data_IF_631615855931
#
_entry.id   IF_631615855931
#
_cell.length_a   1.000
_cell.length_b   1.000
_cell.length_c   1.000
_cell.angle_alpha   90.00
_cell.angle_beta   90.00
_cell.angle_gamma   90.00
#
_symmetry.space_group_name_H-M   'P 1'
#
loop_
_entity.id
_entity.type
_entity.pdbx_description
1 polymer ?
#
# COMPACT_ATOMS: atom_id res chain seq x y z
N UNK A 1 12.47 16.88 8.97
CA UNK A 1 13.38 16.00 9.50
C UNK A 1 12.31 14.85 9.83
N UNK A 2 10.83 14.36 8.93
CA UNK A 2 10.37 13.03 9.55
C UNK A 2 10.65 11.90 8.27
N UNK A 3 11.52 11.94 7.56
CA UNK A 3 12.17 11.21 6.68
C UNK A 3 13.48 10.31 7.18
N UNK A 4 14.04 11.04 8.42
CA UNK A 4 15.23 10.37 9.14
C UNK A 4 14.37 10.05 9.77
N UNK A 5 13.61 10.20 10.96
CA UNK A 5 12.98 9.55 11.97
C UNK A 5 11.80 8.32 11.11
N UNK A 6 11.17 8.91 10.41
CA UNK A 6 10.88 7.88 9.63
C UNK A 6 11.54 6.27 9.16
N UNK A 7 12.96 6.73 8.44
CA UNK A 7 14.19 5.76 8.24
C UNK A 7 14.59 4.73 9.37
N UNK A 8 14.42 5.46 10.50
CA UNK A 8 15.22 4.80 11.92
C UNK A 8 13.99 3.98 12.21
N UNK A 9 12.87 4.12 12.15
CA UNK A 9 11.90 3.72 12.80
C UNK A 9 11.54 2.47 11.46
N UNK A 10 11.56 2.50 9.90
CA UNK A 10 11.60 1.03 9.03
C UNK A 10 12.97 0.09 9.37
N UNK A 11 14.02 0.84 9.95
CA UNK A 11 14.84 -0.10 10.29
C UNK A 11 14.59 -1.14 11.06
N UNK A 12 14.14 -0.89 12.24
CA UNK A 12 13.67 -1.27 13.55
C UNK A 12 12.44 -2.40 13.60
N UNK A 13 11.82 -1.69 12.69
CA UNK A 13 10.39 -2.23 12.14
C UNK A 13 10.68 -3.70 11.29
N UNK A 14 11.52 -3.30 10.46
CA UNK A 14 11.85 -4.39 9.16
C UNK A 14 12.23 -5.81 9.74
N UNK A 15 13.29 -5.51 10.78
CA UNK A 15 13.66 -6.66 11.62
C UNK A 15 12.49 -7.45 12.53
N UNK A 16 11.53 -6.54 12.75
CA UNK A 16 10.17 -7.06 13.75
C UNK A 16 9.49 -8.10 12.48
N UNK A 17 9.08 -7.37 11.31
CA UNK A 17 8.85 -8.00 10.14
C UNK A 17 9.74 -9.51 9.89
N UNK A 18 11.06 -9.55 9.72
CA UNK A 18 11.82 -10.28 9.44
C UNK A 18 11.53 -11.99 10.16
N UNK A 19 11.61 -11.13 11.81
CA UNK A 19 11.13 -12.46 12.82
C UNK A 19 9.94 -13.13 12.27
N UNK A 20 8.62 -12.40 11.96
CA UNK A 20 7.57 -13.23 11.30
C UNK A 20 7.33 -13.81 10.53
N UNK A 21 8.33 -13.20 9.19
CA UNK A 21 8.05 -13.94 8.02
C UNK A 21 9.38 -14.73 7.57
N UNK A 22 10.11 -15.18 8.38
CA UNK A 22 11.31 -16.09 8.25
C UNK A 22 11.29 -17.57 7.95
N UNK A 23 10.02 -17.74 8.86
CA UNK A 23 9.49 -19.14 8.54
C UNK A 23 8.80 -19.71 7.04
N UNK A 24 8.14 -18.43 6.49
CA UNK A 24 7.87 -18.79 4.85
C UNK A 24 8.61 -18.76 4.17
N UNK A 25 9.81 -17.68 4.47
CA UNK A 25 11.09 -17.37 3.62
C UNK A 25 12.20 -19.19 3.24
N UNK A 26 11.82 -19.11 4.51
CA UNK A 26 13.24 -20.45 4.96
C UNK A 26 12.28 -21.95 4.48
N UNK A 27 11.20 -21.88 4.45
CA UNK A 27 10.11 -22.56 3.80
C UNK A 27 10.00 -22.70 2.24
N UNK A 28 10.34 -22.19 2.29
CA UNK A 28 9.86 -21.32 -0.05
C UNK A 28 11.68 -22.08 -0.17
N UNK A 29 12.80 -21.19 0.03
CA UNK A 29 13.91 -21.64 0.30
C UNK A 29 14.52 -23.11 0.12
N UNK A 30 13.94 -23.79 0.86
CA UNK A 30 13.58 -25.56 1.17
C UNK A 30 12.99 -26.11 -0.22
N UNK A 31 11.91 -25.55 -1.03
CA UNK A 31 11.69 -26.41 -2.19
C UNK A 31 12.48 -25.24 -3.68
N UNK A 32 12.23 -24.21 -3.26
CA UNK A 32 12.88 -23.57 -4.57
C UNK A 32 14.20 -23.71 -4.68
N UNK A 33 15.24 -24.34 -3.55
CA UNK A 33 16.82 -24.41 -3.51
C UNK A 33 17.60 -22.73 -3.67
N UNK A 34 16.79 -21.73 -3.53
CA UNK A 34 17.78 -20.71 -3.26
C UNK A 34 18.21 -20.41 -2.54
N UNK A 35 19.37 -19.71 -2.20
CA UNK A 35 19.61 -19.21 -0.98
C UNK A 35 19.15 -18.08 -0.06
N UNK A 36 18.89 -18.30 0.84
CA UNK A 36 18.39 -17.71 2.29
C UNK A 36 19.59 -17.07 2.93
N UNK A 37 20.27 -15.47 2.04
CA UNK A 37 20.65 -14.62 2.25
C UNK A 37 20.27 -13.63 2.56
N UNK A 38 21.54 -12.41 2.81
CA UNK A 38 20.50 -11.22 3.30
C UNK A 38 20.26 -10.61 1.84
N UNK A 39 20.58 -10.61 0.81
CA UNK A 39 20.50 -9.87 -0.37
C UNK A 39 19.18 -10.67 -0.33
N UNK A 40 18.25 -11.88 -0.72
CA UNK A 40 17.20 -12.60 -1.00
C UNK A 40 16.62 -11.69 0.12
N UNK A 41 16.30 -11.64 1.51
CA UNK A 41 15.59 -10.82 2.54
C UNK A 41 15.61 -9.60 2.33
N UNK A 42 16.77 -8.94 1.66
CA UNK A 42 16.45 -7.61 1.33
C UNK A 42 15.84 -7.07 -0.13
N UNK A 43 15.80 -7.94 -1.06
CA UNK A 43 14.64 -7.75 -2.24
C UNK A 43 13.46 -8.66 -1.94
N UNK A 44 13.07 -9.45 -1.01
CA UNK A 44 11.59 -9.53 -0.58
C UNK A 44 11.47 -8.45 0.47
N UNK A 45 11.99 -7.56 1.23
CA UNK A 45 11.75 -6.62 1.56
C UNK A 45 11.40 -5.24 0.72
N UNK A 46 12.48 -4.83 -0.13
CA UNK A 46 12.14 -3.81 -1.16
C UNK A 46 10.68 -4.66 -2.03
N UNK A 47 10.46 -5.36 -2.40
CA UNK A 47 9.46 -5.73 -3.15
C UNK A 47 7.72 -5.55 -2.22
N UNK A 48 8.15 -5.75 -0.92
CA UNK A 48 7.13 -5.58 0.05
C UNK A 48 6.54 -4.18 0.23
N UNK A 49 7.98 -3.51 0.79
CA UNK A 49 8.01 -1.73 1.35
C UNK A 49 8.08 -0.71 -0.04
N UNK A 50 8.71 -1.02 -1.03
CA UNK A 50 9.44 -0.47 -2.19
C UNK A 50 8.48 0.03 -3.00
N UNK A 51 6.67 -0.13 -2.78
CA UNK A 51 5.73 -0.04 -3.78
C UNK A 51 5.60 1.69 -4.36
N UNK A 52 5.18 2.12 -5.30
CA UNK A 52 5.58 3.20 -6.09
C UNK A 52 3.83 3.47 -6.58
N UNK A 53 3.36 4.27 -6.30
CA UNK A 53 2.17 4.61 -7.29
C UNK A 53 2.59 5.52 -8.53
N UNK A 54 2.01 4.63 -9.54
CA UNK A 54 1.76 5.58 -10.93
C UNK A 54 1.12 6.30 -11.10
N UNK A 55 1.16 7.44 -11.79
CA UNK A 55 -0.05 8.09 -12.69
C UNK A 55 -1.23 7.55 -12.35
N UNK A 56 -2.35 7.87 -11.53
CA UNK A 56 -3.21 7.56 -10.95
C UNK A 56 -4.50 7.57 -12.28
N UNK A 57 -4.42 8.64 -12.84
CA UNK A 57 -5.27 8.69 -14.15
C UNK A 57 -5.21 7.52 -15.21
N UNK A 58 -3.78 6.73 -14.61
CA UNK A 58 -3.95 5.83 -15.87
C UNK A 58 -4.68 3.90 -15.45
N UNK A 59 -5.74 4.23 -16.03
CA UNK A 59 -7.35 2.86 -15.26
C UNK A 59 -5.98 1.69 -14.49
N UNK A 60 -5.05 1.17 -15.61
CA UNK A 60 -4.45 0.05 -15.16
C UNK A 60 -3.59 0.05 -13.75
N UNK A 61 -2.97 1.54 -13.84
CA UNK A 61 -2.20 1.68 -12.21
C UNK A 61 -2.80 1.59 -11.28
N UNK A 62 -4.18 2.06 -11.23
CA UNK A 62 -5.16 2.19 -9.94
C UNK A 62 -6.12 0.84 -10.32
N UNK A 63 -5.73 -0.50 -10.28
CA UNK A 63 -5.97 -1.49 -10.55
C UNK A 63 -5.23 -2.49 -10.21
N UNK A 64 -3.65 -1.50 -9.98
CA UNK A 64 -2.88 -2.97 -9.06
C UNK A 64 -2.92 -3.19 -8.16
N UNK A 65 -3.82 -4.68 -7.78
CA UNK A 65 -3.92 -5.16 -6.21
C UNK A 65 -2.70 -5.88 -5.86
N UNK A 66 -1.73 -6.14 -6.66
CA UNK A 66 -0.40 -6.91 -5.93
C UNK A 66 0.25 -6.58 -4.22
N UNK A 67 0.26 -5.20 -4.00
CA UNK A 67 0.95 -4.51 -2.73
C UNK A 67 -0.39 -5.17 -1.50
N UNK A 68 -1.31 -4.98 -2.02
CA UNK A 68 -2.68 -5.71 -1.08
C UNK A 68 -2.83 -6.84 -0.98
N UNK A 69 -1.77 -7.78 -0.82
CA UNK A 69 -1.55 -8.99 -0.47
C UNK A 69 -1.57 -9.26 1.31
N UNK A 70 -2.08 -10.59 1.96
CA UNK A 70 -1.96 -10.83 3.33
C UNK A 70 -1.04 -10.54 3.56
N UNK A 71 0.54 -11.24 2.73
CA UNK A 71 1.96 -11.45 3.08
C UNK A 71 2.61 -9.81 3.13
N UNK A 72 1.91 -9.24 2.37
CA UNK A 72 2.29 -7.94 1.93
C UNK A 72 2.28 -6.88 3.34
N UNK A 73 1.08 -6.36 3.42
CA UNK A 73 0.57 -5.98 4.49
C UNK A 73 0.90 -6.15 6.31
N UNK A 74 1.06 -7.64 5.93
CA UNK A 74 1.55 -8.29 7.75
C UNK A 74 3.33 -7.83 7.60
N UNK A 75 4.00 -8.12 6.32
CA UNK A 75 5.68 -7.55 6.62
C UNK A 75 6.09 -6.20 6.01
N UNK A 76 4.87 -5.28 5.49
CA UNK A 76 5.27 -3.80 5.25
C UNK A 76 5.37 -3.06 6.81
N UNK A 77 6.80 -2.47 6.82
CA UNK A 77 7.04 -1.54 7.69
C UNK A 77 6.42 -0.59 7.63
N UNK A 78 5.61 0.13 9.06
CA UNK A 78 4.70 1.24 9.18
C UNK A 78 5.92 2.88 8.78
N UNK A 79 7.08 2.95 8.36
CA UNK A 79 7.37 4.10 8.05
C UNK A 79 7.18 5.41 7.45
N UNK A 80 5.66 4.32 6.45
CA UNK A 80 5.03 5.98 5.77
C UNK A 80 4.09 6.49 6.19
N UNK A 81 3.69 5.99 7.17
CA UNK A 81 2.41 6.76 8.35
C UNK A 81 3.59 8.32 9.11
N UNK A 82 4.90 7.76 9.27
CA UNK A 82 5.69 9.08 9.90
C UNK A 82 5.91 10.25 8.72
N UNK A 83 6.13 9.70 7.40
CA UNK A 83 6.52 10.75 6.47
C UNK A 83 5.51 10.80 5.53
N UNK A 84 4.29 11.94 5.35
CA UNK A 84 3.52 12.12 4.47
C UNK A 84 4.33 12.40 3.10
N UNK A 85 5.54 12.89 2.88
CA UNK A 85 6.06 12.43 1.26
C UNK A 85 6.42 10.90 1.31
N UNK A 86 6.73 9.92 2.24
CA UNK A 86 6.75 8.59 1.80
C UNK A 86 5.49 8.16 1.73
N UNK A 87 4.32 8.40 1.91
CA UNK A 87 2.92 7.99 2.12
C UNK A 87 2.70 8.18 0.34
N UNK A 88 2.95 9.61 0.11
CA UNK A 88 2.53 10.05 -1.24
C UNK A 88 3.71 9.11 -2.32
N UNK A 89 4.41 8.38 -1.84
CA UNK A 89 5.33 7.97 -2.89
C UNK A 89 4.51 6.48 -2.90
N UNK A 90 3.88 6.06 -2.24
CA UNK A 90 3.53 4.87 -1.94
C UNK A 90 1.92 4.71 -2.52
N UNK A 91 1.53 6.32 -2.24
CA UNK A 91 -0.22 5.79 -2.48
C UNK A 91 -0.38 7.31 -3.36
N UNK A 92 0.37 8.39 -3.45
CA UNK A 92 0.05 9.51 -3.95
C UNK A 92 -0.78 10.20 -2.97
N UNK A 93 -0.86 11.85 -2.64
CA UNK A 93 -1.04 12.54 -1.94
C UNK A 93 -2.97 12.33 -2.10
N UNK A 94 -3.93 12.57 -0.81
CA UNK A 94 -5.27 12.31 -1.03
C UNK A 94 -5.65 13.06 -2.07
N UNK A 95 -5.89 14.34 -1.93
CA UNK A 95 -6.04 14.62 -2.91
C UNK A 95 -6.18 14.86 -4.59
N UNK A 96 -4.53 14.16 -4.64
CA UNK A 96 -4.80 13.79 -5.82
C UNK A 96 -5.62 12.28 -6.57
N UNK A 97 -5.80 11.31 -5.50
CA UNK A 97 -6.10 10.41 -5.64
C UNK A 97 -7.47 10.43 -6.10
N UNK A 98 -8.33 11.49 -5.17
CA UNK A 98 -10.06 11.83 -5.73
C UNK A 98 -9.97 12.35 -7.10
N UNK A 99 -9.24 13.07 -7.52
CA UNK A 99 -8.83 14.06 -8.68
C UNK A 99 -8.81 12.72 -9.52
N UNK A 100 -7.41 12.50 -9.53
CA UNK A 100 -7.62 11.17 -10.35
C UNK A 100 -8.70 10.02 -11.12
N UNK A 101 -9.53 9.54 -9.85
CA UNK A 101 -10.76 9.10 -10.10
C UNK A 101 -11.45 9.80 -11.14
N UNK A 102 -11.87 11.15 -10.74
CA UNK A 102 -12.62 12.01 -11.39
C UNK A 102 -12.05 11.93 -13.03
N UNK A 103 -10.77 11.98 -12.94
CA UNK A 103 -10.23 12.26 -14.50
C UNK A 103 -10.02 10.96 -15.46
N UNK A 104 -10.23 10.13 -14.79
CA UNK A 104 -10.92 8.60 -15.35
C UNK A 104 -11.83 8.18 -15.38
N UNK A 105 -12.99 8.99 -15.19
CA UNK A 105 -14.25 9.19 -15.19
C UNK A 105 -14.89 7.70 -14.14
N UNK A 106 -14.22 7.11 -13.22
CA UNK A 106 -14.60 6.26 -12.10
C UNK A 106 -15.40 7.05 -10.96
N UNK A 107 -15.46 8.48 -11.09
CA UNK A 107 -16.15 9.01 -9.64
C UNK A 107 -16.77 9.75 -10.39
N UNK A 108 -18.07 10.64 -10.53
CA UNK A 108 -18.78 11.91 -10.66
C UNK A 108 -17.86 12.73 -10.45
N UNK A 109 -17.82 14.11 -10.70
CA UNK A 109 -17.48 15.26 -10.40
C UNK A 109 -18.45 15.96 -9.15
N UNK A 110 -19.24 15.20 -9.10
CA UNK A 110 -20.25 16.28 -7.56
C UNK A 110 -19.71 15.17 -6.37
N UNK A 111 -18.96 13.78 -6.64
CA UNK A 111 -18.84 13.06 -5.60
C UNK A 111 -17.55 13.59 -4.68
N UNK A 112 -16.70 13.42 -5.97
CA UNK A 112 -14.87 13.86 -5.94
C UNK A 112 -15.19 15.16 -5.00
N UNK A 113 -15.79 16.43 -5.76
CA UNK A 113 -16.03 17.78 -5.01
C UNK A 113 -16.66 17.39 -3.47
N UNK A 114 -17.57 16.59 -3.16
CA UNK A 114 -17.56 16.41 -1.35
C UNK A 114 -17.00 15.83 -0.95
N UNK A 115 -16.08 14.88 -1.69
CA UNK A 115 -14.55 14.05 -0.80
C UNK A 115 -14.01 15.14 -0.88
N UNK A 116 -13.55 16.40 -1.66
CA UNK A 116 -12.38 16.97 -1.56
C UNK A 116 -11.98 17.92 -0.82
N UNK A 117 -12.89 17.92 0.30
CA UNK A 117 -12.71 19.14 1.29
C UNK A 117 -11.71 18.75 2.21
N UNK A 118 -11.50 19.57 2.62
CA UNK A 118 -9.72 19.59 3.44
C UNK A 118 -10.34 18.91 4.93
N UNK A 119 -11.32 19.56 5.64
CA UNK A 119 -11.58 18.79 6.25
C UNK A 119 -11.80 17.48 6.35
N UNK A 120 -12.41 16.57 5.46
CA UNK A 120 -12.59 15.45 4.79
C UNK A 120 -10.93 14.66 4.45
N UNK A 121 -10.48 15.28 3.97
CA UNK A 121 -8.96 14.85 3.70
C UNK A 121 -8.23 15.03 4.64
N UNK A 122 -8.41 15.67 5.54
CA UNK A 122 -7.32 15.69 7.02
C UNK A 122 -8.21 14.49 7.73
N UNK A 123 -9.09 14.12 7.77
CA UNK A 123 -9.79 13.13 8.88
C UNK A 123 -9.38 11.80 8.55
N UNK A 124 -9.28 11.63 7.02
CA UNK A 124 -9.34 10.21 6.01
C UNK A 124 -7.26 10.30 6.41
N UNK A 125 -6.84 10.99 5.96
CA UNK A 125 -5.26 11.16 6.15
C UNK A 125 -4.93 10.28 7.78
N UNK A 126 -5.38 11.25 8.45
CA UNK A 126 -5.51 10.86 9.99
C UNK A 126 -5.69 9.78 10.25
N UNK A 127 -7.14 9.05 9.95
CA UNK A 127 -7.59 7.77 10.07
C UNK A 127 -6.31 6.53 9.79
N UNK A 128 -6.06 6.83 8.47
CA UNK A 128 -5.32 5.81 7.46
C UNK A 128 -3.67 5.99 8.68
N UNK A 129 -3.63 6.94 9.09
CA UNK A 129 -1.88 6.95 10.01
C UNK A 129 -1.85 6.05 11.12
N UNK A 130 -3.30 6.16 11.74
CA UNK A 130 -3.70 5.20 12.93
C UNK A 130 -4.02 4.02 12.75
N UNK A 131 -4.19 3.63 11.45
CA UNK A 131 -4.61 2.15 11.05
C UNK A 131 -6.21 1.88 11.25
N UNK A 132 -7.16 3.35 11.16
CA UNK A 132 -8.50 3.46 11.50
C UNK A 132 -9.22 3.46 10.11
N UNK A 133 -9.67 2.14 9.79
CA UNK A 133 -10.59 2.62 8.62
C UNK A 133 -11.69 1.38 8.40
N UNK A 134 -12.74 1.86 7.75
CA UNK A 134 -14.20 1.22 7.72
C UNK A 134 -13.14 -0.45 6.66
N UNK A 135 -14.37 -1.32 6.99
CA UNK A 135 -14.06 -2.07 6.57
C UNK A 135 -15.62 -2.88 6.20
N UNK A 136 -15.70 -2.75 4.81
CA UNK A 136 -16.53 -3.44 4.00
C UNK A 136 -16.01 -5.36 3.72
N UNK A 137 -16.37 -6.10 4.76
CA UNK A 137 -16.21 -7.55 4.68
C UNK A 137 -16.63 -8.28 3.91
N UNK A 138 -17.59 -7.95 3.15
CA UNK A 138 -18.35 -8.53 1.66
C UNK A 138 -18.30 -7.74 0.73
N UNK A 139 -17.14 -7.78 -0.13
CA UNK A 139 -16.94 -6.58 -1.69
C UNK A 139 -18.03 -7.60 -2.14
N UNK A 140 -18.58 -6.17 -2.83
CA UNK A 140 -19.22 -6.83 -4.35
C UNK A 140 -18.47 -6.81 -5.50
N UNK A 141 -18.12 -8.21 -5.64
CA UNK A 141 -17.58 -9.08 -6.93
C UNK A 141 -18.21 -8.70 -7.94
N UNK A 142 -18.44 -7.68 -9.27
CA UNK A 142 -18.72 -8.05 -10.05
C UNK A 142 -18.49 -9.40 -10.67
N UNK A 143 -19.75 -10.01 -10.84
CA UNK A 143 -19.19 -11.95 -11.83
C UNK A 143 -19.08 -11.42 -12.32
N UNK A 144 -17.78 -11.89 -13.41
CA UNK A 144 -17.43 -12.09 -14.82
C UNK A 144 -18.51 -12.54 -15.28
N UNK A 145 -19.44 -12.09 -16.74
CA UNK A 145 -20.12 -12.48 -17.15
C UNK A 145 -19.70 -13.60 -18.16
N UNK A 146 -19.77 -15.03 -17.55
CA UNK A 146 -20.07 -16.01 -18.19
C UNK A 146 -20.64 -16.15 -19.24
N UNK A 147 -20.54 -15.16 -20.19
CA UNK A 147 -21.18 -15.29 -21.87
C UNK A 147 -20.21 -15.40 -22.88
N UNK A 148 -19.91 -16.95 -23.51
CA UNK A 148 -19.07 -17.17 -24.01
C UNK A 148 -18.84 -18.75 -24.63
#
# INVERSE_FOLDING_TARGET
MNEIYAKRLAQTSSFHQLMRSHGTLWAATQVTKEPLDVAFVKEEMMRVNGRRAMPLLVGAAAAQSLHDTHLAHLTEHCSWTESARAFAVQHQTPLTQHIAAMGRMAETITQSRTACTSQLLFNEHMARIDGISEFEEEPLLEDEEING
#
